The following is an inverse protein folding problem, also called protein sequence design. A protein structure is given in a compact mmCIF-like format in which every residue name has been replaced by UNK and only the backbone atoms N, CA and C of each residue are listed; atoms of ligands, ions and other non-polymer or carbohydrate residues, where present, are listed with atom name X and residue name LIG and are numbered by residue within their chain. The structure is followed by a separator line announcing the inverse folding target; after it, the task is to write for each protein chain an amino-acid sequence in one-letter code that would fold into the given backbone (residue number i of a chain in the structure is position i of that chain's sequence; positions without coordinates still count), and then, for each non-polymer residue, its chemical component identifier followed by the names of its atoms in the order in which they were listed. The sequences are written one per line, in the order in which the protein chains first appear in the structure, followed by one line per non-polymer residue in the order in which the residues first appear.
data_IF_340017913403
#
_entry.id   IF_340017913403
#
_cell.length_a   1.000
_cell.length_b   1.000
_cell.length_c   1.000
_cell.angle_alpha   90.00
_cell.angle_beta   90.00
_cell.angle_gamma   90.00
#
_symmetry.space_group_name_H-M   'P 1'
#
loop_
_entity.id
_entity.type
_entity.pdbx_description
1 polymer ?
#
# COMPACT_ATOMS: atom_id res chain seq x y z
N UNK A 1 -7.47 -48.39 13.60
CA UNK A 1 -6.90 -47.23 15.01
C UNK A 1 -7.38 -46.18 14.56
N UNK A 2 -8.12 -45.67 15.44
CA UNK A 2 -8.32 -44.04 15.55
C UNK A 2 -7.39 -43.24 16.53
N UNK A 3 -6.46 -42.23 15.98
CA UNK A 3 -5.62 -41.28 17.08
C UNK A 3 -5.80 -40.00 15.74
N UNK A 4 -6.27 -38.87 15.52
CA UNK A 4 -6.75 -37.65 16.11
C UNK A 4 -5.40 -36.71 16.30
N UNK A 5 -6.17 -35.39 15.29
CA UNK A 5 -5.97 -34.13 15.57
C UNK A 5 -4.47 -34.13 16.49
N UNK A 6 -3.53 -33.24 15.53
CA UNK A 6 -3.08 -31.65 15.91
C UNK A 6 -2.66 -31.19 14.24
N UNK A 7 -3.69 -30.59 13.93
CA UNK A 7 -3.80 -28.88 13.11
C UNK A 7 -2.66 -27.95 14.68
N UNK A 8 -1.59 -27.71 14.15
CA UNK A 8 -1.17 -26.64 14.96
C UNK A 8 -2.04 -25.03 14.37
N UNK A 9 -3.33 -24.71 14.53
CA UNK A 9 -3.55 -23.69 14.48
C UNK A 9 -2.34 -22.92 14.99
N UNK A 10 -1.35 -22.21 13.94
CA UNK A 10 -1.29 -21.31 13.66
C UNK A 10 -2.26 -20.01 13.80
N UNK A 11 -2.50 -19.79 14.73
CA UNK A 11 -3.68 -18.22 14.40
C UNK A 11 -3.07 -17.64 13.93
N UNK A 12 -2.77 -17.74 12.42
CA UNK A 12 -2.85 -16.60 11.41
C UNK A 12 -3.58 -15.60 12.64
N UNK A 13 -2.33 -14.68 12.95
CA UNK A 13 -3.20 -13.36 13.99
C UNK A 13 -3.37 -12.75 12.60
N UNK A 14 -4.40 -12.70 12.17
CA UNK A 14 -5.59 -11.67 11.11
C UNK A 14 -5.13 -10.33 12.26
N UNK A 15 -3.83 -9.86 11.75
CA UNK A 15 -3.67 -8.32 12.14
C UNK A 15 -4.84 -7.60 11.01
N UNK A 16 -4.92 -6.80 11.97
CA UNK A 16 -6.64 -5.99 11.36
C UNK A 16 -6.61 -5.96 10.15
N UNK A 17 -7.01 -5.96 9.20
CA UNK A 17 -6.58 -5.40 7.99
C UNK A 17 -6.68 -3.87 7.58
N UNK A 18 -5.55 -3.56 7.21
CA UNK A 18 -5.80 -2.13 7.11
C UNK A 18 -6.84 -1.23 6.10
N UNK A 19 -7.52 0.22 6.81
CA UNK A 19 -8.31 0.49 6.56
C UNK A 19 -8.26 1.92 5.91
N UNK A 20 -9.39 2.41 5.42
CA UNK A 20 -8.76 4.13 4.72
C UNK A 20 -8.28 4.95 5.93
N UNK A 21 -8.86 5.18 7.24
CA UNK A 21 -8.96 6.00 8.38
C UNK A 21 -7.43 5.37 8.85
N UNK A 22 -6.75 4.04 8.43
CA UNK A 22 -5.66 4.15 8.81
C UNK A 22 -4.68 4.71 8.18
N UNK A 23 -5.00 4.86 6.64
CA UNK A 23 -4.22 5.24 5.55
C UNK A 23 -4.15 6.81 5.98
N UNK A 24 -5.30 7.30 6.14
CA UNK A 24 -5.48 9.13 6.51
C UNK A 24 -4.62 9.48 7.54
N UNK A 25 -4.62 8.56 8.46
CA UNK A 25 -4.03 8.64 9.86
C UNK A 25 -2.24 8.54 9.69
N UNK A 26 -2.08 7.94 9.09
CA UNK A 26 -0.58 8.09 8.24
C UNK A 26 -0.15 8.87 7.13
N UNK A 27 -1.11 9.37 6.48
CA UNK A 27 -1.17 10.56 5.64
C UNK A 27 -0.73 11.80 6.38
N UNK A 28 -1.24 12.19 7.96
CA UNK A 28 -1.40 13.43 8.95
C UNK A 28 0.38 13.35 9.32
N UNK A 29 0.49 12.27 8.63
CA UNK A 29 2.78 12.15 9.83
C UNK A 29 3.36 12.87 8.65
N UNK A 30 2.93 12.96 7.55
CA UNK A 30 3.73 13.70 6.67
C UNK A 30 3.56 15.03 6.56
N UNK A 31 4.90 15.71 6.55
CA UNK A 31 5.28 17.06 6.09
C UNK A 31 5.07 17.46 5.10
N UNK A 32 4.88 18.93 4.12
CA UNK A 32 4.61 19.58 2.98
C UNK A 32 5.62 18.98 1.61
N UNK A 33 6.56 18.58 2.44
CA UNK A 33 8.28 18.19 1.63
C UNK A 33 8.95 16.68 2.16
N UNK A 34 9.41 15.73 1.53
CA UNK A 34 9.90 14.79 2.23
C UNK A 34 11.43 15.10 1.85
N UNK A 35 12.00 15.08 3.07
CA UNK A 35 13.35 15.10 3.31
C UNK A 35 14.12 13.93 2.69
N UNK A 36 15.07 14.31 1.58
CA UNK A 36 15.75 13.62 0.44
C UNK A 36 16.32 12.32 1.60
N UNK A 37 16.60 12.35 2.63
CA UNK A 37 17.16 11.13 3.75
C UNK A 37 15.79 10.49 4.66
N UNK A 38 14.58 10.79 3.78
CA UNK A 38 13.53 10.29 4.29
C UNK A 38 13.37 8.75 4.64
N UNK A 39 13.46 8.52 5.83
CA UNK A 39 13.37 6.96 5.91
C UNK A 39 11.76 6.46 5.21
N UNK A 40 12.23 4.66 5.34
CA UNK A 40 10.73 4.12 4.81
C UNK A 40 9.66 4.13 5.67
N UNK A 41 10.03 4.72 6.86
CA UNK A 41 8.27 4.86 7.33
C UNK A 41 7.85 6.18 6.54
N UNK A 42 8.70 7.14 6.46
CA UNK A 42 8.01 8.49 6.33
C UNK A 42 7.67 8.46 4.83
N UNK A 43 8.25 7.88 4.12
CA UNK A 43 8.02 7.49 2.28
C UNK A 43 7.24 6.78 2.42
N UNK A 44 6.62 5.55 3.29
CA UNK A 44 5.16 5.10 3.42
C UNK A 44 3.78 5.98 3.96
N UNK A 45 4.45 7.06 4.51
CA UNK A 45 3.26 7.85 4.78
C UNK A 45 3.01 8.41 3.42
N UNK A 46 4.04 9.36 3.09
CA UNK A 46 3.52 10.16 1.58
C UNK A 46 2.86 9.03 0.61
N UNK A 47 3.27 8.02 0.33
CA UNK A 47 2.00 7.01 -0.58
C UNK A 47 1.02 7.05 -0.03
N UNK A 48 0.57 6.83 1.78
CA UNK A 48 -0.10 7.03 2.09
C UNK A 48 -1.73 8.00 1.82
N UNK A 49 -0.32 9.46 1.93
CA UNK A 49 -1.19 10.66 1.51
C UNK A 49 -1.71 10.77 0.62
N UNK A 50 -0.89 10.32 -0.89
CA UNK A 50 -0.95 9.87 -2.35
C UNK A 50 -2.77 9.21 -2.48
N UNK A 51 -2.59 8.36 -1.58
CA UNK A 51 -3.59 7.66 -1.65
C UNK A 51 -4.58 7.96 -0.85
N UNK A 52 -4.67 8.64 -0.15
CA UNK A 52 -6.10 9.62 0.22
C UNK A 52 -6.52 10.59 -0.36
N UNK A 53 -5.78 11.11 -1.47
CA UNK A 53 -6.10 12.09 -1.60
C UNK A 53 -6.98 11.21 -3.44
N UNK A 54 -6.29 10.68 -3.81
CA UNK A 54 -6.81 9.68 -4.59
C UNK A 54 -8.64 8.92 -4.31
N UNK A 55 -8.63 8.36 -3.07
CA UNK A 55 -9.76 7.69 -2.72
C UNK A 55 -11.09 9.30 -2.22
N UNK A 56 -10.51 10.30 -1.61
CA UNK A 56 -11.57 11.24 -1.74
C UNK A 56 -11.60 11.65 -2.96
N UNK A 57 -10.96 11.72 -4.03
CA UNK A 57 -11.27 12.05 -5.35
C UNK A 57 -12.04 11.09 -6.12
N UNK A 58 -12.30 9.59 -5.95
CA UNK A 58 -13.06 8.93 -6.70
C UNK A 58 -13.79 8.24 -5.72
N UNK A 59 -14.25 8.53 -4.17
CA UNK A 59 -14.89 8.18 -3.39
C UNK A 59 -15.37 7.08 -2.52
N UNK A 60 -14.18 6.43 -2.31
CA UNK A 60 -13.58 5.51 -1.83
C UNK A 60 -12.89 5.40 -0.76
N UNK A 61 -13.47 7.18 -0.01
CA UNK A 61 -13.32 7.86 1.22
C UNK A 61 -13.75 7.28 2.42
N UNK A 62 -14.19 5.85 2.46
CA UNK A 62 -15.19 5.75 3.71
C UNK A 62 -14.44 5.29 4.46
N UNK A 63 -14.62 5.64 6.16
CA UNK A 63 -13.32 4.95 7.39
C UNK A 63 -13.26 3.87 7.10
N UNK A 64 -14.38 2.74 6.62
CA UNK A 64 -14.11 1.21 6.94
C UNK A 64 -13.90 0.88 5.67
N UNK A 65 -13.75 1.37 4.86
CA UNK A 65 -12.94 1.04 3.35
C UNK A 65 -11.55 0.33 3.67
N UNK A 66 -11.12 -1.17 3.11
CA UNK A 66 -10.48 -1.52 3.04
C UNK A 66 -9.35 -0.63 2.14
N UNK A 67 -7.74 -0.58 3.12
CA UNK A 67 -6.96 0.22 2.30
C UNK A 67 -5.99 -0.51 1.16
N UNK A 68 -6.82 -1.83 0.93
CA UNK A 68 -6.26 -2.71 -0.08
C UNK A 68 -7.21 -2.56 -1.38
N UNK A 69 -8.42 -2.09 -1.19
CA UNK A 69 -9.33 -1.85 -2.22
C UNK A 69 -9.15 -0.63 -2.78
N UNK A 70 -8.47 0.85 -2.13
CA UNK A 70 -8.00 1.76 -2.45
C UNK A 70 -6.89 1.71 -3.38
N UNK A 71 -5.74 1.14 -3.02
CA UNK A 71 -4.83 0.21 -3.64
C UNK A 71 -4.66 -0.03 -4.99
N UNK A 72 -5.59 -1.25 -5.02
CA UNK A 72 -5.94 -2.29 -6.16
C UNK A 72 -6.53 -0.89 -7.54
N UNK A 73 -7.77 -0.21 -6.70
CA UNK A 73 -8.07 0.61 -7.98
C UNK A 73 -7.50 1.62 -8.22
N UNK A 74 -6.39 2.03 -7.58
CA UNK A 74 -5.31 3.23 -7.74
C UNK A 74 -4.37 2.69 -8.56
N UNK A 75 -3.78 1.19 -8.58
CA UNK A 75 -2.98 0.64 -9.45
C UNK A 75 -3.71 -0.07 -10.72
N UNK A 76 -5.04 0.32 -10.83
CA UNK A 76 -5.94 0.10 -12.08
C UNK A 76 -5.92 1.31 -12.87
N UNK A 77 -5.65 2.41 -12.04
CA UNK A 77 -5.86 3.37 -12.62
C UNK A 77 -4.37 4.11 -13.16
N UNK A 78 -3.34 3.75 -12.52
CA UNK A 78 -2.25 4.09 -13.33
C UNK A 78 -2.09 2.86 -14.17
N UNK A 79 -2.40 1.99 -14.30
CA UNK A 79 -2.21 0.88 -15.71
C UNK A 79 -2.68 1.54 -16.91
N UNK A 80 -4.46 2.74 -17.02
CA UNK A 80 -5.15 3.10 -17.65
C UNK A 80 -4.27 4.05 -17.85
N UNK A 81 -3.98 4.93 -16.97
CA UNK A 81 -2.62 6.09 -17.50
C UNK A 81 -1.71 5.53 -18.00
N UNK A 82 -0.56 4.94 -17.83
CA UNK A 82 0.33 4.04 -18.45
C UNK A 82 0.09 3.35 -19.69
N UNK A 83 -0.94 2.82 -20.14
CA UNK A 83 -1.45 2.51 -21.50
C UNK A 83 -1.71 3.79 -22.32
N UNK A 84 -2.46 4.76 -22.13
CA UNK A 84 -2.78 5.76 -22.36
C UNK A 84 -1.42 6.92 -22.92
N UNK A 85 -0.21 6.93 -22.32
CA UNK A 85 0.48 7.56 -22.43
C UNK A 85 1.86 6.48 -23.10
N UNK A 86 2.01 5.34 -22.94
CA UNK A 86 2.81 4.23 -23.57
C UNK A 86 3.71 4.51 -22.57
N UNK A 87 3.72 4.47 -21.58
CA UNK A 87 4.88 3.90 -20.18
C UNK A 87 4.30 2.59 -19.67
N UNK A 88 5.80 2.14 -20.06
CA UNK A 88 5.55 0.49 -19.39
C UNK A 88 5.28 0.50 -17.43
N UNK A 89 4.23 0.35 -17.25
CA UNK A 89 3.89 0.39 -15.78
C UNK A 89 4.63 -1.06 -15.22
N UNK A 90 4.28 -2.17 -15.56
CA UNK A 90 5.30 -3.64 -14.92
C UNK A 90 6.89 -3.42 -15.27
N UNK A 91 7.38 -2.75 -15.87
CA UNK A 91 8.75 -2.46 -15.99
C UNK A 91 9.11 -1.46 -15.07
N UNK A 92 8.45 -0.92 -14.94
CA UNK A 92 8.63 0.40 -13.37
C UNK A 92 8.43 -0.48 -12.35
N UNK A 93 7.19 -1.42 -12.17
CA UNK A 93 6.76 -1.84 -11.05
C UNK A 93 8.19 -3.00 -10.72
N UNK A 94 8.53 -3.56 -11.68
CA UNK A 94 9.83 -4.62 -11.61
C UNK A 94 11.36 -3.77 -11.09
N UNK A 95 11.09 -2.31 -11.74
CA UNK A 95 12.41 -1.79 -10.75
C UNK A 95 12.51 -1.20 -9.67
N UNK A 96 11.23 -0.53 -8.91
CA UNK A 96 11.06 -0.14 -7.64
C UNK A 96 10.78 -1.34 -6.68
N UNK A 97 10.53 -3.05 -7.35
CA UNK A 97 10.68 -3.81 -6.40
C UNK A 97 11.96 -4.31 -6.50
N UNK A 98 13.37 -3.54 -6.90
CA UNK A 98 14.26 -4.45 -7.36
C UNK A 98 14.66 -2.64 -5.89
N UNK A 99 14.90 -2.23 -6.07
CA UNK A 99 15.11 -0.65 -5.13
C UNK A 99 14.61 -1.15 -3.87
N UNK A 100 13.33 -1.29 -3.68
CA UNK A 100 13.31 -1.85 -2.55
C UNK A 100 13.55 -2.60 -1.74
N UNK A 101 14.05 -3.69 -2.45
CA UNK A 101 14.73 -4.84 -1.81
C UNK A 101 16.23 -4.45 -1.39
N UNK A 102 17.10 -3.76 -2.53
CA UNK A 102 18.28 -3.04 -2.04
C UNK A 102 18.28 -2.29 -0.47
N UNK A 103 16.94 -1.19 -0.54
CA UNK A 103 16.54 -0.74 0.82
C UNK A 103 16.33 -1.40 2.24
N UNK A 104 16.10 -2.88 2.05
CA UNK A 104 15.94 -3.99 2.91
C UNK A 104 17.06 -4.09 3.73
N UNK A 105 17.87 -4.25 2.79
CA UNK A 105 19.16 -4.89 3.52
C UNK A 105 20.69 -3.87 3.87
N UNK A 106 20.04 -2.93 3.64
CA UNK A 106 20.81 -1.38 4.03
C UNK A 106 21.02 -1.23 5.70
#
# INVERSE_FOLDING_TARGET
MLNILNPDNHAMTTAAAMTFADLSCLAEQVTDHLPFDADNAIRAGAAAAALTTFARYTGLNTDGESAETVIVDFLTDLMHLCSETGMPLCEMLLSASRQWLVEQDA
#
